data_IF_611605242297
#
_entry.id   IF_611605242297
#
_cell.length_a   1.000
_cell.length_b   1.000
_cell.length_c   1.000
_cell.angle_alpha   90.00
_cell.angle_beta   90.00
_cell.angle_gamma   90.00
#
_symmetry.space_group_name_H-M   'P 1'
#
loop_
_entity.id
_entity.type
_entity.pdbx_description
1 polymer ?
#
# COMPACT_ATOMS: atom_id res chain seq x y z
N UNK A 1 0.29 -17.49 5.39
CA UNK A 1 1.65 -17.34 5.32
C UNK A 1 2.58 -17.43 6.26
N UNK A 2 4.31 -17.54 5.74
CA UNK A 2 5.02 -17.34 6.98
C UNK A 2 5.49 -16.23 6.83
N UNK A 3 5.75 -15.84 8.05
CA UNK A 3 6.86 -14.41 8.41
C UNK A 3 8.44 -15.16 8.55
N UNK A 4 8.94 -13.59 7.60
CA UNK A 4 10.53 -14.17 7.24
C UNK A 4 11.10 -12.61 7.53
N UNK A 5 12.24 -12.09 7.39
CA UNK A 5 12.69 -11.06 7.72
C UNK A 5 13.88 -11.00 6.69
N UNK A 6 14.36 -9.97 6.28
CA UNK A 6 15.51 -9.70 5.35
C UNK A 6 16.07 -8.77 6.04
N UNK A 7 17.43 -8.60 5.70
CA UNK A 7 18.49 -7.57 6.11
C UNK A 7 19.04 -6.86 4.50
N UNK A 8 18.57 -5.59 4.59
CA UNK A 8 19.12 -4.91 3.76
C UNK A 8 20.14 -3.79 3.98
N UNK A 9 20.88 -3.21 3.95
CA UNK A 9 22.14 -3.30 4.60
C UNK A 9 21.73 -2.83 5.60
N UNK A 10 21.58 -3.34 6.89
CA UNK A 10 21.33 -3.23 8.08
C UNK A 10 19.99 -2.96 8.78
N UNK A 11 19.21 -2.98 7.57
CA UNK A 11 17.81 -2.99 8.02
C UNK A 11 17.06 -3.89 7.75
N UNK A 12 16.43 -3.85 8.99
CA UNK A 12 15.48 -5.30 8.91
C UNK A 12 14.35 -4.92 8.30
N UNK A 13 13.48 -5.67 7.72
CA UNK A 13 11.99 -5.92 6.85
C UNK A 13 12.02 -7.02 7.30
N UNK A 14 10.23 -7.10 8.04
CA UNK A 14 9.87 -7.72 8.05
C UNK A 14 8.71 -8.26 6.81
N UNK A 15 8.31 -9.48 6.49
CA UNK A 15 7.69 -9.72 5.42
C UNK A 15 6.91 -11.25 5.17
N UNK A 16 5.59 -11.13 4.93
CA UNK A 16 4.34 -12.21 5.00
C UNK A 16 4.81 -12.87 3.90
N UNK A 17 5.21 -14.45 3.58
CA UNK A 17 5.49 -14.85 2.41
C UNK A 17 4.79 -16.24 2.01
N UNK A 18 4.28 -17.05 0.72
CA UNK A 18 3.02 -18.06 0.57
C UNK A 18 3.48 -18.23 -0.80
N UNK A 19 3.08 -19.54 -1.62
CA UNK A 19 3.30 -19.86 -2.70
C UNK A 19 4.94 -19.51 -3.26
N UNK A 20 5.97 -20.15 -2.06
CA UNK A 20 6.79 -19.92 -2.96
C UNK A 20 7.58 -21.03 -3.43
N UNK A 21 8.27 -20.97 -5.00
CA UNK A 21 8.30 -22.09 -6.03
C UNK A 21 7.35 -21.88 -7.13
N UNK A 22 6.62 -20.90 -7.13
CA UNK A 22 5.71 -20.08 -8.54
C UNK A 22 6.49 -18.89 -8.76
N UNK A 23 6.75 -19.40 -10.39
CA UNK A 23 7.40 -18.48 -11.43
C UNK A 23 7.05 -16.83 -11.61
N UNK A 24 5.46 -16.58 -10.99
CA UNK A 24 4.87 -15.23 -10.94
C UNK A 24 5.13 -14.87 -9.25
N UNK A 25 5.18 -13.61 -9.42
CA UNK A 25 5.60 -13.25 -8.04
C UNK A 25 4.19 -12.12 -8.02
N UNK A 26 4.24 -11.91 -6.68
CA UNK A 26 3.18 -10.78 -6.20
C UNK A 26 3.51 -10.00 -5.63
N UNK A 27 3.78 -8.41 -5.20
CA UNK A 27 4.53 -8.18 -4.26
C UNK A 27 3.46 -7.49 -3.44
N UNK A 28 2.60 -7.49 -2.74
CA UNK A 28 1.85 -6.39 -1.92
C UNK A 28 2.57 -5.27 -0.99
N UNK A 29 2.17 -3.93 -1.34
CA UNK A 29 2.53 -2.96 -0.22
C UNK A 29 1.57 -2.09 -0.03
N UNK A 30 1.59 -1.90 1.40
CA UNK A 30 0.50 -1.53 2.30
C UNK A 30 0.29 0.30 2.26
N UNK A 31 -0.27 0.65 2.87
CA UNK A 31 -0.91 1.78 3.58
C UNK A 31 0.28 2.56 4.39
N UNK A 32 -0.54 4.15 4.71
CA UNK A 32 0.12 4.27 5.92
C UNK A 32 -0.23 4.00 7.24
N UNK A 33 0.43 4.19 7.80
CA UNK A 33 0.43 3.47 9.38
C UNK A 33 -0.30 1.92 9.36
N UNK A 34 -0.03 1.07 8.48
CA UNK A 34 -0.39 -0.01 7.91
C UNK A 34 0.76 -1.13 8.26
N UNK A 35 0.08 -2.40 7.70
CA UNK A 35 1.60 -3.39 7.79
C UNK A 35 1.19 -4.61 6.63
N UNK A 36 2.24 -5.82 6.60
CA UNK A 36 1.85 -6.62 5.70
C UNK A 36 0.41 -7.49 6.05
N UNK A 37 0.21 -7.79 7.99
CA UNK A 37 -1.00 -8.38 7.92
C UNK A 37 -2.45 -7.48 7.58
N UNK A 38 -2.30 -6.77 6.62
CA UNK A 38 -3.54 -5.68 6.34
C UNK A 38 -4.09 -6.95 5.02
N UNK A 39 -3.01 -7.72 4.48
CA UNK A 39 -3.00 -8.25 3.11
C UNK A 39 -3.29 -9.81 3.35
N UNK A 40 -3.69 -10.28 4.70
CA UNK A 40 -3.18 -11.76 4.44
C UNK A 40 -4.12 -12.57 3.93
N UNK A 41 -5.10 -12.13 3.45
CA UNK A 41 -6.57 -13.16 3.02
C UNK A 41 -6.25 -13.23 1.32
N UNK A 42 -6.34 -11.98 0.72
CA UNK A 42 -5.87 -12.48 -0.71
C UNK A 42 -4.45 -12.47 -1.22
N UNK A 43 -3.20 -12.38 -0.45
CA UNK A 43 -2.12 -12.64 -0.95
C UNK A 43 -2.47 -14.74 -0.73
N UNK A 44 -2.90 -15.02 0.23
CA UNK A 44 -2.98 -16.27 0.99
C UNK A 44 -3.87 -17.03 -0.30
N UNK A 45 -4.77 -16.71 -0.75
CA UNK A 45 -5.72 -17.27 -1.70
C UNK A 45 -5.34 -16.97 -3.12
N UNK A 46 -4.34 -15.91 -3.24
CA UNK A 46 -3.74 -16.50 -4.56
C UNK A 46 -2.34 -17.08 -4.44
N UNK A 47 -1.83 -17.70 -3.65
CA UNK A 47 -0.52 -18.61 -3.02
C UNK A 47 -0.63 -19.71 -4.25
N UNK A 48 -1.99 -20.49 -4.59
CA UNK A 48 -1.69 -21.94 -5.63
C UNK A 48 -1.18 -21.40 -6.88
N UNK A 49 -0.93 -20.25 -7.51
CA UNK A 49 -0.12 -19.91 -8.67
C UNK A 49 0.43 -18.73 -8.71
N UNK A 50 0.78 -17.79 -7.63
CA UNK A 50 1.63 -16.92 -7.54
C UNK A 50 2.32 -17.63 -6.37
N UNK A 51 3.77 -17.15 -6.31
CA UNK A 51 4.64 -16.67 -5.22
C UNK A 51 4.44 -14.98 -4.69
N UNK A 52 3.43 -14.96 -3.59
CA UNK A 52 2.75 -13.90 -3.00
C UNK A 52 3.76 -13.53 -1.33
N UNK A 53 4.47 -11.93 -1.62
CA UNK A 53 5.06 -11.57 -0.92
C UNK A 53 3.98 -10.01 -0.41
N UNK A 54 4.17 -9.71 0.94
CA UNK A 54 3.81 -8.78 1.90
C UNK A 54 4.88 -8.00 2.58
N UNK A 55 5.34 -6.93 2.26
CA UNK A 55 6.84 -6.37 2.90
C UNK A 55 5.53 -5.47 4.38
N UNK A 56 6.34 -5.25 5.55
CA UNK A 56 5.95 -4.02 6.35
C UNK A 56 7.02 -3.14 5.52
N UNK A 57 6.97 -1.85 5.08
CA UNK A 57 7.79 -0.80 5.40
C UNK A 57 8.62 -0.12 6.18
N UNK A 58 9.44 0.35 6.12
CA UNK A 58 10.06 0.90 7.00
C UNK A 58 9.43 1.95 7.86
N UNK A 59 9.69 1.82 9.15
CA UNK A 59 9.07 3.18 9.44
C UNK A 59 7.66 2.60 10.57
N UNK A 60 7.31 1.51 9.37
CA UNK A 60 5.52 0.55 9.63
C UNK A 60 5.92 -0.69 10.33
N UNK A 61 4.45 -1.28 10.74
CA UNK A 61 4.72 -2.79 11.05
C UNK A 61 5.36 -3.28 12.53
N UNK A 62 6.50 -4.71 11.93
CA UNK A 62 6.94 -4.63 12.85
C UNK A 62 8.51 -4.58 12.03
N UNK A 63 8.95 -4.04 11.15
CA UNK A 63 10.08 -3.41 10.36
C UNK A 63 11.04 -2.53 11.21
N UNK A 64 12.16 -2.37 11.08
CA UNK A 64 12.43 -1.12 11.86
C UNK A 64 12.24 0.39 11.73
N UNK A 65 12.39 1.21 12.29
CA UNK A 65 12.32 2.34 12.21
C UNK A 65 13.12 3.61 12.44
N UNK A 66 14.12 3.72 11.88
CA UNK A 66 15.40 4.32 11.82
C UNK A 66 14.98 5.80 11.96
N UNK A 67 15.44 6.66 13.44
CA UNK A 67 14.61 8.07 13.13
C UNK A 67 16.10 8.58 11.95
N UNK A 68 16.99 8.32 11.85
CA UNK A 68 17.77 8.73 10.69
C UNK A 68 17.52 8.66 9.15
N UNK A 69 16.56 7.69 8.75
CA UNK A 69 15.84 7.38 7.25
C UNK A 69 15.09 8.91 7.13
N UNK A 70 15.51 9.49 5.77
CA UNK A 70 14.34 10.51 5.58
C UNK A 70 12.99 9.70 4.81
N UNK A 71 11.58 9.74 4.83
CA UNK A 71 10.53 8.61 4.98
C UNK A 71 9.89 9.37 3.59
N UNK A 72 10.91 9.79 2.22
CA UNK A 72 10.00 9.98 1.42
C UNK A 72 9.92 8.83 0.45
N UNK A 73 9.07 9.16 -0.83
CA UNK A 73 8.60 8.23 -1.65
C UNK A 73 9.61 7.54 -2.35
N UNK A 74 10.25 8.31 -2.64
CA UNK A 74 11.84 7.69 -3.54
C UNK A 74 12.54 6.71 -2.52
N UNK A 75 12.69 7.21 -1.52
CA UNK A 75 14.05 6.50 -0.47
C UNK A 75 12.61 4.89 0.13
N UNK A 76 11.62 4.74 -0.07
CA UNK A 76 10.85 4.03 -0.21
C UNK A 76 10.81 3.15 -1.18
N UNK A 77 10.99 3.52 -2.57
CA UNK A 77 10.90 3.23 -3.99
C UNK A 77 12.32 2.34 -3.90
N UNK A 78 13.19 3.05 -3.45
CA UNK A 78 14.64 2.46 -3.47
C UNK A 78 14.74 0.72 -2.64
N UNK A 79 14.15 1.34 -1.63
CA UNK A 79 14.11 -0.26 -0.94
C UNK A 79 13.06 -1.17 -1.43
N UNK A 80 11.94 -0.91 -1.55
CA UNK A 80 11.04 -1.84 -2.42
C UNK A 80 11.66 -2.60 -3.52
N UNK A 81 12.88 -1.45 -4.13
CA UNK A 81 13.57 -1.83 -5.23
C UNK A 81 14.76 -3.20 -4.65
N UNK A 82 15.66 -2.60 -3.79
CA UNK A 82 16.54 -3.24 -3.25
C UNK A 82 15.99 -4.96 -2.40
N UNK A 83 14.57 -5.04 -2.13
CA UNK A 83 14.04 -5.79 -1.59
C UNK A 83 13.93 -6.36 -2.67
N UNK A 84 13.35 -6.43 -3.60
CA UNK A 84 12.96 -7.29 -4.75
C UNK A 84 14.05 -7.74 -5.49
N UNK A 85 15.15 -7.24 -5.38
CA UNK A 85 16.65 -7.39 -5.97
C UNK A 85 16.99 -9.11 -4.89
N UNK A 86 17.07 -8.23 -3.57
CA UNK A 86 17.43 -9.80 -2.79
C UNK A 86 16.49 -10.48 -2.31
N UNK A 87 15.46 -10.50 -3.03
CA UNK A 87 14.13 -12.38 -2.59
C UNK A 87 14.16 -12.73 -4.50
N UNK A 88 15.15 -11.79 -5.11
CA UNK A 88 15.27 -12.38 -6.81
C UNK A 88 14.19 -12.26 -7.69
N UNK A 89 12.73 -11.40 -7.08
CA UNK A 89 12.13 -11.69 -8.17
C UNK A 89 11.63 -10.35 -8.84
N UNK A 90 13.14 -10.08 -9.06
CA UNK A 90 13.24 -8.93 -10.29
C UNK A 90 12.94 -9.06 -11.65
N UNK A 91 13.05 -10.51 -12.65
CA UNK A 91 12.74 -11.10 -13.14
C UNK A 91 11.62 -10.35 -14.46
N UNK A 92 11.13 -9.40 -14.22
CA UNK A 92 10.18 -9.07 -15.35
C UNK A 92 9.09 -9.94 -15.16
N UNK A 93 8.45 -10.61 -14.11
CA UNK A 93 7.52 -11.55 -14.17
C UNK A 93 6.70 -11.36 -12.24
N UNK A 94 7.01 -9.86 -12.02
CA UNK A 94 6.49 -9.56 -10.61
C UNK A 94 5.55 -8.43 -10.61
N UNK A 95 4.28 -9.20 -10.30
CA UNK A 95 3.14 -8.00 -10.52
C UNK A 95 3.08 -7.21 -9.08
N UNK A 96 2.78 -5.79 -9.01
CA UNK A 96 2.72 -4.82 -7.78
C UNK A 96 1.32 -4.06 -7.39
N UNK A 97 1.23 -4.67 -6.20
CA UNK A 97 -0.27 -4.23 -5.75
C UNK A 97 -0.28 -2.90 -4.33
N UNK A 98 -0.10 -2.25 -4.64
CA UNK A 98 -0.23 -0.83 -3.68
C UNK A 98 -1.22 -0.37 -3.22
N UNK A 99 -1.70 -0.31 -1.96
CA UNK A 99 -2.67 0.56 -1.29
C UNK A 99 -2.22 1.65 -1.09
N UNK A 100 -3.41 2.87 -1.35
CA UNK A 100 -2.66 4.25 -0.46
C UNK A 100 -1.29 4.54 -0.56
N UNK A 101 -0.80 5.15 0.34
CA UNK A 101 1.06 5.40 0.52
C UNK A 101 1.28 4.54 -0.37
N UNK A 102 1.03 2.91 -0.45
CA UNK A 102 1.71 1.67 -1.30
C UNK A 102 1.46 1.68 -2.74
N UNK A 103 0.24 2.36 -3.18
CA UNK A 103 0.04 2.43 -4.46
C UNK A 103 1.08 3.42 -5.26
N UNK A 104 1.32 4.66 -4.06
CA UNK A 104 2.06 5.68 -4.98
C UNK A 104 3.86 5.50 -5.24
N UNK A 105 4.33 4.09 -3.87
CA UNK A 105 4.79 3.68 -4.00
C UNK A 105 5.27 2.22 -5.25
N UNK A 106 4.42 1.74 -5.36
CA UNK A 106 4.09 0.77 -6.32
C UNK A 106 3.88 2.08 -7.84
N UNK A 107 3.12 3.04 -7.61
CA UNK A 107 3.69 3.38 -9.39
C UNK A 107 4.84 3.93 -9.61
N UNK A 108 5.68 4.62 -8.30
CA UNK A 108 6.76 5.56 -8.42
C UNK A 108 8.15 4.15 -9.10
N UNK A 109 7.72 2.54 -8.48
CA UNK A 109 8.78 1.62 -8.35
C UNK A 109 8.16 1.31 -9.81
N UNK A 110 7.25 1.25 -10.31
CA UNK A 110 6.91 1.02 -11.85
C UNK A 110 7.47 1.93 -13.13
N UNK A 111 7.87 3.35 -12.17
CA UNK A 111 8.43 4.10 -13.45
C UNK A 111 9.94 4.27 -13.41
N UNK A 112 9.95 3.90 -12.11
CA UNK A 112 11.93 3.65 -12.23
C UNK A 112 12.37 2.35 -12.94
N UNK A 113 11.67 1.52 -12.85
CA UNK A 113 12.00 0.04 -12.72
C UNK A 113 10.85 -0.64 -13.64
N UNK A 114 10.78 -0.18 -14.76
CA UNK A 114 9.49 -0.91 -15.34
C UNK A 114 9.68 -2.01 -16.42
N UNK A 115 10.61 -2.15 -16.72
CA UNK A 115 11.28 -3.60 -16.93
C UNK A 115 10.97 -5.09 -15.98
N UNK A 116 11.14 -4.45 -14.70
CA UNK A 116 10.58 -5.73 -13.64
C UNK A 116 9.91 -5.33 -13.08
N UNK A 117 8.41 -4.98 -13.69
CA UNK A 117 7.14 -5.11 -13.30
C UNK A 117 6.52 -5.46 -14.07
N UNK A 118 5.85 -6.64 -14.27
CA UNK A 118 4.74 -7.31 -15.00
C UNK A 118 3.23 -6.61 -15.32
N UNK A 119 2.72 -5.85 -13.96
CA UNK A 119 1.43 -5.67 -14.17
C UNK A 119 1.38 -4.75 -12.72
N UNK A 120 0.36 -3.86 -12.82
CA UNK A 120 0.47 -2.63 -11.33
C UNK A 120 -1.14 -2.85 -11.22
N UNK A 121 -1.26 -2.97 -10.40
CA UNK A 121 -2.95 -2.96 -9.45
C UNK A 121 -2.51 -1.55 -8.34
N UNK A 122 -3.21 -0.48 -8.61
CA UNK A 122 -3.42 0.78 -7.43
C UNK A 122 -4.58 0.72 -6.88
N UNK A 123 -5.09 0.60 -5.58
CA UNK A 123 -6.27 0.36 -4.75
C UNK A 123 -5.93 1.51 -3.64
N UNK A 124 -7.06 2.71 -4.23
CA UNK A 124 -7.23 3.94 -3.14
C UNK A 124 -5.85 4.91 -3.29
N UNK A 125 -4.94 5.18 -4.27
CA UNK A 125 -3.76 5.33 -4.33
C UNK A 125 -3.73 6.83 -4.43
N UNK A 126 -2.61 6.78 -2.86
CA UNK A 126 -1.78 8.54 -2.64
C UNK A 126 -1.32 8.89 -3.96
N UNK A 127 -0.85 10.35 -4.18
CA UNK A 127 0.20 10.35 -5.21
C UNK A 127 -0.05 11.50 -5.73
N UNK A 128 -1.36 12.15 -5.89
CA UNK A 128 -2.44 12.58 -6.76
C UNK A 128 -2.91 14.56 -5.98
N UNK A 129 -2.97 13.66 -4.27
CA UNK A 129 -3.08 14.92 -3.54
C UNK A 129 -2.60 16.02 -3.43
N UNK A 130 -2.92 17.40 -4.00
CA UNK A 130 -2.52 18.46 -3.92
C UNK A 130 -2.22 19.14 -1.87
N UNK A 131 -2.77 18.74 -1.26
CA UNK A 131 -3.02 19.06 0.10
C UNK A 131 -3.21 17.78 0.79
N UNK A 132 -3.13 17.56 2.30
CA UNK A 132 -3.79 16.11 3.42
C UNK A 132 -5.65 16.67 2.57
N UNK A 133 -6.03 15.72 3.02
CA UNK A 133 -7.85 15.91 3.20
C UNK A 133 -7.73 16.09 4.76
N UNK A 134 -9.10 16.48 5.35
CA UNK A 134 -9.20 16.89 6.79
C UNK A 134 -9.02 15.47 7.54
N UNK A 135 -9.35 14.48 6.70
CA UNK A 135 -9.26 12.79 7.52
C UNK A 135 -7.73 12.15 7.88
N UNK A 136 -7.22 12.77 6.66
CA UNK A 136 -5.86 12.32 7.10
C UNK A 136 -5.13 13.46 7.91
N UNK A 137 -5.14 14.67 8.07
CA UNK A 137 -5.10 15.45 9.06
C UNK A 137 -5.39 15.34 10.68
N UNK A 138 -6.26 14.75 10.94
CA UNK A 138 -7.43 14.27 11.66
C UNK A 138 -6.34 12.88 12.26
N UNK A 139 -6.27 11.74 11.24
CA UNK A 139 -5.22 10.54 11.47
C UNK A 139 -3.97 10.49 11.67
N UNK A 140 -3.37 12.32 11.19
CA UNK A 140 -2.27 12.52 12.08
C UNK A 140 -2.39 12.85 13.02
N UNK A 141 -3.30 13.30 13.96
CA UNK A 141 -3.33 13.84 14.96
C UNK A 141 -3.30 12.87 15.93
N UNK A 142 -4.37 11.53 15.53
CA UNK A 142 -4.71 10.68 15.85
C UNK A 142 -3.52 9.82 16.59
N UNK A 143 -2.55 9.63 15.69
CA UNK A 143 -1.59 8.76 15.39
C UNK A 143 -0.36 9.67 16.64
N UNK A 144 -0.31 10.71 16.43
CA UNK A 144 0.14 11.29 17.53
C UNK A 144 -0.09 11.17 19.49
N UNK A 145 -0.81 11.03 19.01
CA UNK A 145 -1.94 11.12 21.08
C UNK A 145 -2.92 9.83 20.71
N UNK A 146 -2.73 8.74 19.99
CA UNK A 146 -3.57 7.27 20.10
C UNK A 146 -4.46 7.09 21.39
N UNK A 147 -5.24 6.98 21.63
CA UNK A 147 -6.09 5.91 22.39
C UNK A 147 -7.11 5.17 21.29
N UNK A 148 -8.28 4.11 21.93
CA UNK A 148 -8.77 3.20 21.65
C UNK A 148 -10.14 3.80 20.93
N UNK A 149 -10.49 5.18 21.70
CA UNK A 149 -11.84 5.47 21.15
C UNK A 149 -11.44 6.66 19.88
N UNK A 150 -10.57 7.07 19.68
CA UNK A 150 -9.96 8.27 18.97
C UNK A 150 -9.46 7.16 17.54
N UNK A 151 -8.45 6.20 17.69
CA UNK A 151 -8.37 5.22 16.72
C UNK A 151 -9.38 4.27 16.09
N UNK A 152 -10.24 4.21 17.43
CA UNK A 152 -11.87 3.73 16.21
C UNK A 152 -12.47 4.49 15.43
N UNK A 153 -12.58 5.66 15.99
CA UNK A 153 -13.31 6.71 15.39
C UNK A 153 -12.98 6.82 14.26
N UNK A 154 -11.72 7.02 14.08
CA UNK A 154 -10.68 7.87 12.80
C UNK A 154 -10.89 6.48 11.53
N UNK A 155 -10.89 5.05 12.30
CA UNK A 155 -10.93 3.62 11.59
C UNK A 155 -12.13 3.53 10.87
N UNK A 156 -13.16 3.98 11.54
CA UNK A 156 -14.78 3.53 10.67
C UNK A 156 -15.37 5.13 10.34
N UNK A 157 -14.88 6.42 10.48
CA UNK A 157 -14.86 7.35 9.19
C UNK A 157 -13.93 7.15 8.16
N UNK A 158 -13.25 5.97 7.89
CA UNK A 158 -11.99 5.59 6.53
C UNK A 158 -13.02 4.33 5.89
N UNK A 159 -14.29 3.75 6.69
CA UNK A 159 -14.74 3.09 5.65
C UNK A 159 -16.23 3.33 5.54
N UNK A 160 -17.04 2.21 4.88
CA UNK A 160 -18.80 2.71 5.04
C UNK A 160 -19.54 1.55 5.81
N UNK A 161 -18.58 0.32 6.29
CA UNK A 161 -19.14 -0.14 7.30
C UNK A 161 -18.45 -0.15 8.45
N UNK A 162 -18.52 0.21 9.61
CA UNK A 162 -17.76 0.45 10.94
C UNK A 162 -17.96 -0.99 11.58
N UNK A 163 -18.59 -1.98 11.41
CA UNK A 163 -18.59 -3.63 11.88
C UNK A 163 -17.26 -3.91 10.94
N UNK A 164 -16.65 -3.42 10.20
CA UNK A 164 -15.12 -4.15 9.53
C UNK A 164 -14.21 -3.89 10.12
N UNK A 165 -14.10 -2.89 11.05
CA UNK A 165 -13.08 -2.24 12.22
C UNK A 165 -13.32 -3.33 13.13
N UNK A 166 -12.57 -4.42 13.37
CA UNK A 166 -12.22 -5.10 14.88
C UNK A 166 -11.27 -4.30 15.72
N UNK A 167 -11.74 -4.82 17.01
CA UNK A 167 -10.80 -4.39 18.04
C UNK A 167 -9.38 -4.63 17.86
N UNK A 168 -9.08 -5.89 17.23
CA UNK A 168 -7.89 -6.45 16.87
C UNK A 168 -6.90 -5.27 16.26
N UNK A 169 -7.59 -4.84 15.05
CA UNK A 169 -6.98 -3.66 14.74
C UNK A 169 -6.60 -2.61 15.07
N UNK A 170 -7.35 -2.20 15.79
CA UNK A 170 -7.04 -0.94 16.53
C UNK A 170 -6.02 -1.11 17.60
N UNK A 171 -5.93 -1.88 18.37
CA UNK A 171 -5.11 -2.12 19.41
C UNK A 171 -3.74 -2.65 18.71
N UNK A 172 -3.59 -3.42 17.36
CA UNK A 172 -2.34 -3.47 16.73
C UNK A 172 -2.13 -1.95 16.14
N UNK A 173 -2.57 -0.90 15.90
CA UNK A 173 -2.28 0.58 15.13
C UNK A 173 -1.59 0.82 16.46
N UNK A 174 -2.57 1.05 17.79
CA UNK A 174 -1.83 1.44 18.61
C UNK A 174 -0.58 1.04 19.68
N UNK A 175 -0.26 -0.05 19.34
CA UNK A 175 0.97 -1.03 19.43
C UNK A 175 2.01 -0.71 19.13
N UNK A 176 1.86 -0.72 17.51
CA UNK A 176 2.72 -0.18 16.58
C UNK A 176 3.54 1.67 16.57
N UNK A 177 2.47 2.12 16.33
CA UNK A 177 2.69 3.43 16.58
C UNK A 177 3.19 3.63 17.66
N UNK A 178 3.47 3.38 18.77
CA UNK A 178 3.69 3.49 20.13
C UNK A 178 5.21 2.76 20.55
N UNK A 179 5.82 1.84 19.16
CA UNK A 179 7.43 1.53 19.07
C UNK A 179 8.14 2.69 18.57
N UNK A 180 9.26 3.00 19.00
CA UNK A 180 9.93 3.85 18.97
C UNK A 180 10.18 3.72 17.72
N UNK A 181 10.84 5.62 17.69
CA UNK A 181 10.33 6.37 16.36
C UNK A 181 9.24 6.21 15.23
N UNK A 182 8.13 5.38 15.64
CA UNK A 182 6.85 5.03 14.57
C UNK A 182 5.87 6.57 14.53
N UNK A 183 5.82 6.92 15.37
CA UNK A 183 5.53 8.64 15.34
C UNK A 183 6.42 9.55 14.60
N UNK A 184 7.48 9.27 14.45
CA UNK A 184 7.91 10.15 13.87
C UNK A 184 8.32 9.77 12.11
N UNK A 185 8.55 7.94 12.05
CA UNK A 185 8.03 7.44 10.72
C UNK A 185 6.91 7.85 10.03
N UNK A 186 5.77 7.96 10.68
CA UNK A 186 4.41 8.04 10.52
C UNK A 186 4.41 9.56 9.86
N UNK A 187 4.64 10.41 10.64
CA UNK A 187 4.75 12.15 10.62
C UNK A 187 5.50 12.69 9.52
N UNK A 188 6.70 11.84 8.96
CA UNK A 188 7.43 12.09 7.88
C UNK A 188 7.45 12.07 7.04
N UNK A 189 6.70 10.38 6.93
CA UNK A 189 6.34 9.55 5.85
C UNK A 189 4.65 10.94 5.27
N UNK A 190 3.69 11.09 6.00
CA UNK A 190 2.91 12.01 5.78
C UNK A 190 3.21 13.42 4.93
N UNK A 191 4.38 14.24 5.84
CA UNK A 191 4.77 15.22 5.40
C UNK A 191 5.11 14.98 4.07
N UNK A 192 5.99 14.23 3.31
CA UNK A 192 6.71 14.33 2.74
C UNK A 192 5.91 13.39 1.28
N UNK A 193 4.90 12.53 1.68
CA UNK A 193 4.08 12.30 0.42
C UNK A 193 2.91 13.14 -0.17
N UNK A 194 2.44 14.51 1.04
CA UNK A 194 2.04 14.88 0.30
C UNK A 194 2.70 15.92 0.37
N UNK A 195 3.74 16.84 0.25
CA UNK A 195 4.51 18.19 -0.48
C UNK A 195 5.21 17.70 -1.81
N UNK A 196 5.13 16.02 -2.09
CA UNK A 196 5.54 15.82 -3.52
C UNK A 196 4.41 14.70 -3.83
N UNK A 197 4.02 15.33 -5.30
CA UNK A 197 3.06 14.93 -5.98
C UNK A 197 3.57 14.11 -7.52
N UNK A 198 2.97 12.68 -7.31
CA UNK A 198 2.96 12.33 -9.05
C UNK A 198 2.28 12.70 -9.76
N UNK A 199 3.18 13.38 -10.48
CA UNK A 199 3.03 14.48 -11.39
C UNK A 199 2.18 13.39 -13.23
N UNK A 200 1.31 14.14 -13.50
CA UNK A 200 0.63 13.06 -14.73
C UNK A 200 1.44 12.94 -15.92
N UNK A 201 2.51 13.70 -15.85
CA UNK A 201 3.16 13.64 -17.11
C UNK A 201 4.45 12.34 -16.71
N UNK A 202 4.76 12.01 -15.38
CA UNK A 202 5.41 11.15 -14.89
C UNK A 202 4.89 9.77 -14.89
N UNK A 203 3.60 9.40 -14.07
CA UNK A 203 2.46 8.44 -14.71
C UNK A 203 2.21 8.10 -15.96
N UNK A 204 2.54 8.57 -17.09
CA UNK A 204 2.93 8.37 -18.65
C UNK A 204 3.98 7.10 -18.81
N UNK A 205 4.68 7.38 -17.99
CA UNK A 205 6.00 6.32 -18.13
C UNK A 205 6.05 5.00 -17.93
N UNK A 206 4.79 4.89 -17.03
CA UNK A 206 4.59 3.67 -16.79
C UNK A 206 4.00 2.64 -18.17
N UNK A 207 3.19 3.23 -18.97
CA UNK A 207 2.37 3.28 -20.31
C UNK A 207 3.42 2.08 -20.75
N UNK A 208 2.26 0.98 -21.24
CA UNK A 208 2.98 -0.43 -21.52
C UNK A 208 2.98 -1.30 -20.62
N UNK A 209 2.66 -1.15 -19.14
CA UNK A 209 2.43 -1.64 -18.14
C UNK A 209 0.91 -2.26 -17.91
N UNK A 210 0.35 -3.04 -17.79
CA UNK A 210 -0.92 -2.94 -17.71
C UNK A 210 -1.53 -2.60 -16.13
N UNK A 211 -2.26 -2.24 -16.06
CA UNK A 211 -2.46 -0.94 -14.77
C UNK A 211 -4.14 -1.29 -14.10
N UNK A 212 -4.60 -1.94 -13.32
CA UNK A 212 -5.83 -1.86 -12.77
C UNK A 212 -5.85 -1.32 -11.31
N UNK A 213 -6.98 0.18 -11.29
CA UNK A 213 -7.11 0.95 -10.64
C UNK A 213 -8.61 0.46 -10.15
N UNK A 214 -8.32 0.57 -8.67
CA UNK A 214 -9.69 0.09 -8.03
C UNK A 214 -9.56 0.96 -6.96
N UNK A 215 -11.07 1.61 -6.45
CA UNK A 215 -11.31 2.30 -5.77
C UNK A 215 -12.90 2.33 -4.93
N UNK A 216 -12.84 2.70 -3.66
CA UNK A 216 -14.13 2.93 -2.85
C UNK A 216 -14.67 3.95 -3.53
N UNK A 217 -16.07 3.93 -4.05
CA UNK A 217 -17.06 5.34 -4.46
C UNK A 217 -17.27 6.25 -3.03
N UNK A 218 -17.18 5.37 -1.69
CA UNK A 218 -17.13 6.93 -0.82
C UNK A 218 -15.83 6.81 -0.24
N UNK A 219 -14.91 6.53 -0.42
CA UNK A 219 -13.27 7.45 -0.15
C UNK A 219 -13.18 8.58 0.37
N UNK A 220 -12.78 8.52 1.75
CA UNK A 220 -13.31 10.03 2.40
C UNK A 220 -11.81 10.56 2.60
N UNK A 221 -10.26 9.50 2.51
CA UNK A 221 -9.35 9.85 2.24
C UNK A 221 -8.79 10.34 1.46
N UNK A 222 -8.94 9.44 -0.19
CA UNK A 222 -8.90 9.94 -1.31
C UNK A 222 -9.47 9.65 -1.86
N UNK A 223 -10.65 10.76 -2.35
CA UNK A 223 -11.53 11.19 -3.19
C UNK A 223 -11.44 10.32 -4.72
N UNK A 224 -12.77 9.73 -4.59
CA UNK A 224 -12.51 9.02 -5.69
C UNK A 224 -12.49 9.25 -7.08
N UNK A 225 -12.30 10.74 -7.27
CA UNK A 225 -12.12 11.36 -8.46
C UNK A 225 -10.70 11.23 -9.10
N UNK A 226 -10.04 10.97 -8.03
CA UNK A 226 -8.55 10.95 -8.19
C UNK A 226 -8.23 9.43 -9.17
N UNK A 227 -9.20 8.63 -8.52
CA UNK A 227 -8.93 7.71 -10.00
C UNK A 227 -9.28 8.01 -11.08
N UNK A 228 -10.04 8.72 -12.04
CA UNK A 228 -9.97 9.45 -13.14
C UNK A 228 -8.53 10.63 -13.50
N UNK A 229 -7.85 11.04 -12.56
CA UNK A 229 -6.86 11.31 -12.65
C UNK A 229 -5.41 10.67 -13.24
N UNK A 230 -5.66 8.97 -12.17
CA UNK A 230 -4.39 7.77 -12.78
C UNK A 230 -5.14 7.21 -14.51
N UNK A 231 -6.47 7.16 -14.22
CA UNK A 231 -6.78 6.67 -15.32
C UNK A 231 -6.60 7.71 -16.94
N UNK A 232 -6.41 8.98 -16.54
CA UNK A 232 -6.19 9.56 -18.03
C UNK A 232 -4.88 9.67 -18.42
N UNK A 233 -3.49 9.43 -17.28
CA UNK A 233 -2.63 9.72 -17.01
C UNK A 233 -1.91 8.31 -17.38
N UNK A 234 -2.71 6.59 -17.40
CA UNK A 234 -1.74 5.71 -17.58
C UNK A 234 -2.79 5.23 -18.86
N UNK A 235 -2.29 4.80 -19.79
CA UNK A 235 -2.88 4.75 -21.35
C UNK A 235 -3.77 3.37 -21.18
N UNK A 236 -2.63 2.64 -20.71
CA UNK A 236 -2.95 0.79 -20.81
C UNK A 236 -3.61 0.61 -19.20
N UNK A 237 -4.51 1.44 -18.49
CA UNK A 237 -5.01 1.51 -17.83
C UNK A 237 -6.32 0.90 -17.53
N UNK A 238 -7.22 0.54 -16.78
CA UNK A 238 -8.44 -0.18 -16.01
C UNK A 238 -9.11 0.45 -14.94
N UNK A 239 -10.52 1.15 -14.88
CA UNK A 239 -10.71 1.35 -13.55
C UNK A 239 -11.94 0.37 -12.73
N UNK A 240 -12.21 0.19 -11.76
CA UNK A 240 -13.50 -0.81 -10.86
C UNK A 240 -13.54 0.09 -9.87
N UNK A 241 -14.96 0.55 -10.27
CA UNK A 241 -15.08 1.66 -8.69
C UNK A 241 -16.11 0.82 -8.14
N UNK A 242 -15.73 0.47 -6.73
CA UNK A 242 -16.42 -0.56 -5.65
C UNK A 242 -17.75 0.16 -5.15
N UNK A 243 -18.87 0.06 -5.12
CA UNK A 243 -19.62 0.83 -4.66
C UNK A 243 -19.59 -0.01 -2.91
N UNK A 244 -20.23 1.46 -2.13
CA UNK A 244 -20.66 0.96 -1.23
C UNK A 244 -19.11 0.58 -0.05
N UNK A 245 -17.75 1.17 -0.58
CA UNK A 245 -16.83 0.68 -0.20
C UNK A 245 -15.98 2.43 -0.07
N UNK A 246 -15.41 2.35 1.46
CA UNK A 246 -14.51 3.72 1.90
C UNK A 246 -13.37 3.05 1.33
N UNK A 247 -12.01 3.97 2.05
CA UNK A 247 -10.11 3.75 1.61
C UNK A 247 -10.04 2.18 1.73
N UNK A 248 -10.75 1.17 2.01
CA UNK A 248 -9.99 0.03 2.89
C UNK A 248 -11.17 -0.95 1.89
N UNK A 249 -11.54 -1.10 0.66
CA UNK A 249 -12.41 -2.00 -0.27
C UNK A 249 -12.12 -3.70 -0.11
N UNK A 250 -10.70 -3.80 -0.16
CA UNK A 250 -10.40 -5.09 -0.05
C UNK A 250 -10.75 -5.90 1.35
N UNK A 251 -11.08 -4.61 2.23
CA UNK A 251 -11.80 -4.82 3.48
C UNK A 251 -13.22 -5.36 4.01
N UNK A 252 -13.71 -4.16 2.87
CA UNK A 252 -15.13 -3.97 2.88
C UNK A 252 -15.71 -5.22 2.16
N UNK A 253 -15.15 -5.48 0.52
CA UNK A 253 -15.80 -6.10 0.06
C UNK A 253 -14.73 -6.99 -0.85
N UNK A 254 -14.34 -7.45 0.03
CA UNK A 254 -12.75 -8.79 -0.29
C UNK A 254 -12.89 -9.60 -1.06
N UNK A 255 -13.95 -10.33 -1.21
CA UNK A 255 -14.50 -11.40 -2.71
C UNK A 255 -14.61 -10.64 -3.89
N UNK A 256 -15.09 -9.45 -3.63
CA UNK A 256 -15.46 -8.81 -5.21
C UNK A 256 -13.41 -8.05 -5.33
N UNK A 257 -13.13 -7.35 -4.42
CA UNK A 257 -11.20 -7.01 -5.07
C UNK A 257 -10.75 -7.96 -5.18
N UNK A 258 -11.09 -9.30 -4.42
CA UNK A 258 -9.73 -10.72 -4.87
C UNK A 258 -10.05 -11.25 -5.88
N UNK A 259 -11.46 -11.57 -6.91
CA UNK A 259 -12.13 -11.68 -8.15
C UNK A 259 -11.07 -10.55 -9.32
N UNK A 260 -11.29 -9.18 -9.13
CA UNK A 260 -10.94 -8.39 -9.79
C UNK A 260 -9.02 -8.61 -9.87
N UNK A 261 -8.70 -8.26 -8.89
CA UNK A 261 -7.11 -9.03 -8.94
C UNK A 261 -6.77 -10.21 -9.24
N UNK A 262 -7.51 -11.36 -9.45
CA UNK A 262 -7.61 -12.56 -9.18
C UNK A 262 -6.93 -12.15 -11.26
N UNK A 263 -8.39 -12.26 -11.56
CA UNK A 263 -8.78 -11.89 -13.09
C UNK A 263 -7.75 -11.15 -13.49
N UNK A 264 -7.05 -10.11 -13.30
CA UNK A 264 -6.54 -9.14 -13.78
C UNK A 264 -5.25 -9.61 -14.06
N UNK A 265 -4.48 -10.72 -12.55
CA UNK A 265 -3.20 -11.46 -12.95
C UNK A 265 -3.23 -12.32 -13.31
N UNK A 266 -4.07 -12.99 -14.03
CA UNK A 266 -3.70 -14.34 -14.59
C UNK A 266 -4.30 -14.18 -16.28
#
# INVERSE_FOLDING_TARGET
MQEHWANLNGLKIRYLESGKGNDKHILFIHGLGSSADRWVGIPKSLSANFHTISLDLPGFGESDKPASMNYTIENFSDIVIDFMNLLAINDGKTSIVGHSLGGYIAAEVTILHKIQVERLVLIDSSGMLEKPTALLEEYLSVAMNPTTDKVRNIFEQMVTDSTKIPLKLVESFIKRINLPNAKYAFKSTLENSTNTQLERERLKLIDGIPTLIIWGNEDKVIPVEHSDLFKESISNSHVEIIQDAGHAPFTEKPEQVFELIRNFLT
#
